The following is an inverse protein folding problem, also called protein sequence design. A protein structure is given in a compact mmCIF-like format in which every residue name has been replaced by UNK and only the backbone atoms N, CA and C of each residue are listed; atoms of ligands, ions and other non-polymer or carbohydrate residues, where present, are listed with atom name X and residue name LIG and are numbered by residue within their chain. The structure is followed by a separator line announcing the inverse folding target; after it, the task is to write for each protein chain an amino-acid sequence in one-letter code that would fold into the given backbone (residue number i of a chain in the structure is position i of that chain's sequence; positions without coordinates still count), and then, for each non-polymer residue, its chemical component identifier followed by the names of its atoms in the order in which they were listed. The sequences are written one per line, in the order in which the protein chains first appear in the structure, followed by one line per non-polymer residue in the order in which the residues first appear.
data_IF_920384442355
#
_entry.id   IF_920384442355
#
_cell.length_a   1.000
_cell.length_b   1.000
_cell.length_c   1.000
_cell.angle_alpha   90.00
_cell.angle_beta   90.00
_cell.angle_gamma   90.00
#
_symmetry.space_group_name_H-M   'P 1'
#
loop_
_entity.id
_entity.type
_entity.pdbx_description
1 polymer ?
#
# COMPACT_ATOMS: atom_id res chain seq x y z
N UNK A 1 -11.61 -2.44 8.05
CA UNK A 1 -12.88 -3.14 9.33
C UNK A 1 -12.04 -4.49 9.28
N UNK A 2 -12.13 -5.08 10.62
CA UNK A 2 -11.98 -6.19 11.02
C UNK A 2 -12.66 -7.42 11.23
N UNK A 3 -12.99 -8.37 11.12
CA UNK A 3 -13.85 -9.89 11.31
C UNK A 3 -12.69 -10.45 12.13
N UNK A 4 -13.24 -11.11 13.16
CA UNK A 4 -12.02 -12.52 13.44
C UNK A 4 -13.26 -13.58 14.33
N UNK A 5 -14.55 -13.35 13.31
CA UNK A 5 -15.26 -14.63 13.93
C UNK A 5 -16.68 -15.26 12.13
N UNK A 6 -15.49 -15.22 11.50
CA UNK A 6 -15.54 -15.39 10.23
C UNK A 6 -16.58 -14.74 9.49
N UNK A 7 -16.62 -13.09 9.84
CA UNK A 7 -17.86 -12.27 8.98
C UNK A 7 -18.94 -12.14 9.41
N UNK A 8 -19.19 -12.88 10.82
CA UNK A 8 -20.03 -12.56 11.54
C UNK A 8 -20.55 -11.22 12.08
N UNK A 9 -19.45 -10.72 12.61
CA UNK A 9 -19.57 -9.32 13.63
C UNK A 9 -18.36 -8.46 13.04
N UNK A 10 -18.13 -6.90 12.58
CA UNK A 10 -17.40 -6.43 11.92
C UNK A 10 -17.14 -4.67 13.24
N UNK A 11 -15.65 -4.94 12.98
CA UNK A 11 -15.24 -3.91 13.75
C UNK A 11 -14.29 -3.22 13.02
N UNK A 12 -14.69 -1.65 12.97
CA UNK A 12 -13.43 -0.60 12.63
C UNK A 12 -12.72 -0.06 13.81
N UNK A 13 -11.78 0.41 12.89
CA UNK A 13 -10.83 0.61 13.78
C UNK A 13 -10.79 2.11 14.28
N UNK A 14 -10.36 2.18 15.51
CA UNK A 14 -10.85 3.46 16.14
C UNK A 14 -10.32 4.67 15.38
N UNK A 15 -9.47 4.26 15.11
CA UNK A 15 -8.09 5.31 13.67
C UNK A 15 -9.04 5.47 12.39
N UNK A 16 -9.05 6.45 11.78
CA UNK A 16 -9.56 6.69 10.45
C UNK A 16 -8.13 7.70 10.00
N UNK A 17 -7.50 6.97 8.52
CA UNK A 17 -6.56 7.57 7.81
C UNK A 17 -7.15 8.63 6.80
N UNK A 18 -6.84 9.97 6.48
CA UNK A 18 -8.14 10.63 5.89
C UNK A 18 -7.12 11.19 4.53
N UNK A 19 -7.09 10.99 3.60
CA UNK A 19 -6.06 11.50 2.35
C UNK A 19 -6.54 12.36 1.47
N UNK A 20 -6.41 13.36 1.39
CA UNK A 20 -6.44 14.36 0.21
C UNK A 20 -6.92 13.84 -0.98
N UNK A 21 -8.22 14.40 -2.21
CA UNK A 21 -8.88 14.31 -3.54
C UNK A 21 -9.45 13.00 -2.79
N UNK A 22 -9.40 11.76 -4.14
CA UNK A 22 -9.52 10.43 -3.94
C UNK A 22 -8.53 9.26 -3.16
N UNK A 23 -8.21 9.81 -1.87
CA UNK A 23 -7.07 9.85 -1.24
C UNK A 23 -7.03 8.40 -0.79
N UNK A 24 -7.77 7.84 -0.78
CA UNK A 24 -7.41 5.81 -0.29
C UNK A 24 -8.26 5.36 -1.30
N UNK A 25 -7.39 4.42 -2.17
CA UNK A 25 -8.61 3.70 -2.77
C UNK A 25 -7.52 2.63 -3.05
N UNK A 26 -7.83 1.22 -3.19
CA UNK A 26 -7.65 -0.22 -3.69
C UNK A 26 -6.69 -0.72 -2.38
N UNK A 27 -6.73 -0.74 -1.50
CA UNK A 27 -5.65 -1.36 -0.08
C UNK A 27 -5.76 -2.31 -0.03
N UNK A 28 -4.65 -3.03 -0.06
CA UNK A 28 -3.67 -4.55 -0.09
C UNK A 28 -3.39 -4.36 1.81
N UNK A 29 -3.60 -5.45 2.00
CA UNK A 29 -3.16 -5.79 3.30
C UNK A 29 -1.98 -7.08 3.54
N UNK A 30 -1.09 -7.38 4.24
CA UNK A 30 -0.18 -8.39 4.43
C UNK A 30 -0.15 -8.52 5.71
N UNK A 31 0.36 -9.77 6.32
CA UNK A 31 0.91 -9.86 7.54
C UNK A 31 2.56 -10.30 7.54
N UNK A 32 3.91 -9.37 8.39
CA UNK A 32 4.72 -9.11 8.41
C UNK A 32 5.55 -10.47 9.17
N UNK A 33 6.41 -10.95 8.89
CA UNK A 33 6.92 -11.75 9.84
C UNK A 33 6.86 -11.88 11.54
N UNK A 34 6.69 -11.00 12.45
CA UNK A 34 6.26 -10.44 13.27
C UNK A 34 5.10 -10.50 13.69
N UNK A 35 3.93 -10.66 12.81
CA UNK A 35 2.68 -10.89 13.24
C UNK A 35 1.93 -9.27 12.87
N UNK A 36 2.53 -8.27 12.69
CA UNK A 36 2.41 -7.03 12.57
C UNK A 36 1.54 -7.29 11.23
N UNK A 37 0.84 -5.89 10.84
CA UNK A 37 0.09 -6.17 9.13
C UNK A 37 0.14 -4.47 8.81
N UNK A 38 0.61 -4.46 7.35
CA UNK A 38 0.58 -3.63 6.37
C UNK A 38 0.38 -3.38 5.61
N UNK A 39 -0.60 -2.00 4.57
CA UNK A 39 -1.15 -1.47 4.19
C UNK A 39 -0.67 -0.82 3.10
N UNK A 40 -0.75 -1.45 1.75
CA UNK A 40 -0.53 -0.87 0.55
C UNK A 40 -1.74 -0.03 0.37
N UNK A 41 -1.78 1.11 -0.23
CA UNK A 41 -2.63 2.21 -0.62
C UNK A 41 -2.72 3.11 -1.82
N UNK A 42 -3.21 2.66 -3.18
CA UNK A 42 -3.40 3.70 -3.56
C UNK A 42 -3.74 4.89 -3.05
N UNK A 43 -3.30 5.84 -3.87
CA UNK A 43 -3.61 7.82 -3.52
C UNK A 43 -3.54 8.52 -4.49
N UNK A 44 -3.84 9.47 -4.76
CA UNK A 44 -4.00 10.72 -5.94
C UNK A 44 -2.96 11.62 -5.33
N UNK A 45 -2.23 11.31 -4.48
CA UNK A 45 -0.64 12.05 -4.30
C UNK A 45 0.02 11.23 -4.79
N UNK A 46 0.73 12.02 -6.11
CA UNK A 46 1.86 11.35 -7.05
C UNK A 46 3.39 10.72 -6.33
N UNK A 47 4.01 10.42 -6.54
CA UNK A 47 4.50 9.20 -7.75
C UNK A 47 4.92 7.93 -6.78
N UNK A 48 5.40 7.58 -7.71
CA UNK A 48 6.28 5.87 -6.93
C UNK A 48 7.73 6.46 -7.31
N UNK A 49 8.02 7.06 -7.76
CA UNK A 49 9.23 7.89 -7.34
C UNK A 49 10.02 9.16 -8.64
N UNK A 50 9.04 9.03 -9.50
CA UNK A 50 9.58 10.01 -11.29
C UNK A 50 8.38 9.92 -12.30
N UNK A 51 7.09 9.83 -11.88
CA UNK A 51 6.83 9.51 -13.58
C UNK A 51 4.98 10.38 -13.09
N UNK A 52 5.01 11.72 -13.21
CA UNK A 52 4.19 12.52 -13.74
C UNK A 52 2.60 12.36 -14.23
N UNK A 53 3.55 11.09 -15.56
CA UNK A 53 2.18 11.06 -16.62
C UNK A 53 1.68 9.33 -16.30
N UNK A 54 2.00 9.06 -15.37
CA UNK A 54 1.50 7.47 -15.09
C UNK A 54 0.45 7.27 -14.02
N UNK A 55 -0.62 6.50 -14.08
CA UNK A 55 -1.57 5.88 -12.97
C UNK A 55 -1.00 4.76 -12.47
N UNK A 56 -0.72 4.70 -11.12
CA UNK A 56 -0.83 3.22 -11.06
C UNK A 56 -1.62 2.21 -10.01
N UNK A 57 -1.83 1.50 -10.41
CA UNK A 57 -2.89 0.25 -9.24
C UNK A 57 -2.13 -0.35 -9.05
N UNK A 58 -2.50 -0.72 -7.16
CA UNK A 58 -1.90 -2.16 -6.89
C UNK A 58 -2.81 -3.16 -7.10
N UNK A 59 -2.30 -4.26 -7.65
CA UNK A 59 -2.82 -5.81 -7.83
C UNK A 59 -2.90 -6.54 -6.62
N UNK A 60 -1.39 -6.45 -6.49
CA UNK A 60 -1.15 -7.36 -5.45
C UNK A 60 0.39 -7.11 -4.86
N UNK A 61 0.36 -7.50 -3.62
CA UNK A 61 1.94 -7.52 -2.63
C UNK A 61 1.88 -8.43 -1.73
N UNK A 62 3.47 -8.71 -2.22
CA UNK A 62 3.86 -10.24 -1.46
C UNK A 62 5.13 -9.63 -0.66
N UNK A 63 4.83 -9.94 0.44
CA UNK A 63 6.10 -9.84 1.84
C UNK A 63 7.18 -10.73 1.69
N UNK A 64 8.29 -10.69 1.34
CA UNK A 64 9.07 -11.26 1.28
C UNK A 64 10.14 -11.72 2.76
N UNK A 65 10.14 -13.55 2.99
CA UNK A 65 11.14 -13.38 4.01
C UNK A 65 12.64 -12.34 4.51
N UNK A 66 12.64 -11.28 3.33
CA UNK A 66 14.06 -10.82 3.74
C UNK A 66 13.75 -9.40 4.19
N UNK A 67 11.92 -9.17 4.42
CA UNK A 67 11.62 -8.64 4.99
C UNK A 67 11.05 -6.81 3.85
N UNK A 68 11.81 -7.55 2.76
CA UNK A 68 10.93 -6.23 1.24
C UNK A 68 9.68 -7.05 0.93
N UNK A 69 9.11 -6.11 0.04
CA UNK A 69 7.99 -6.81 -0.84
C UNK A 69 8.28 -6.82 -2.28
N UNK A 70 7.44 -7.52 -2.73
CA UNK A 70 7.18 -7.06 -4.33
C UNK A 70 5.82 -6.55 -4.59
N UNK A 71 5.68 -5.28 -4.88
CA UNK A 71 4.18 -4.89 -5.66
C UNK A 71 4.19 -5.06 -6.88
N UNK A 72 3.05 -5.87 -7.05
CA UNK A 72 2.39 -6.07 -8.72
C UNK A 72 1.63 -4.57 -9.15
N UNK A 73 1.92 -3.80 -9.83
CA UNK A 73 0.93 -2.88 -10.09
C UNK A 73 0.97 -3.00 -11.58
N UNK A 74 -0.59 -2.59 -11.93
CA UNK A 74 -1.01 -2.13 -13.25
C UNK A 74 -0.50 -0.34 -13.53
N UNK A 75 -0.30 0.03 -14.40
CA UNK A 75 0.13 1.87 -14.93
C UNK A 75 -0.49 1.45 -16.05
N UNK A 76 -1.35 2.63 -16.09
CA UNK A 76 -1.51 3.10 -17.38
C UNK A 76 -0.85 5.00 -17.49
N UNK A 77 -0.65 5.27 -19.13
CA UNK A 77 -0.28 6.34 -19.69
C UNK A 77 -0.78 6.72 -20.88
N UNK A 78 -1.22 7.86 -20.84
CA UNK A 78 -1.35 9.28 -20.01
C UNK A 78 -2.16 8.81 -18.98
N UNK A 79 -2.06 8.73 -17.59
CA UNK A 79 -2.94 9.10 -16.68
C UNK A 79 -4.54 9.08 -16.71
N UNK A 80 -4.59 10.28 -18.00
CA UNK A 80 -6.23 10.73 -18.30
C UNK A 80 -6.60 9.83 -19.41
N UNK A 81 -5.85 8.75 -20.19
CA UNK A 81 -6.55 8.28 -21.01
C UNK A 81 -7.31 7.52 -20.73
N UNK A 82 -8.81 7.22 -20.93
CA UNK A 82 -9.82 6.10 -21.00
C UNK A 82 -10.72 5.44 -21.98
N UNK A 83 -9.95 6.08 -22.92
CA UNK A 83 -10.44 5.44 -24.53
C UNK A 83 -9.61 4.06 -24.65
N UNK A 84 -8.44 4.55 -24.79
CA UNK A 84 -7.52 3.43 -25.66
C UNK A 84 -6.74 2.64 -24.12
N UNK A 85 -6.77 1.80 -23.12
CA UNK A 85 -6.39 0.78 -22.30
C UNK A 85 -4.75 0.70 -22.75
N UNK A 86 -3.94 1.36 -22.57
CA UNK A 86 -2.62 1.53 -22.96
C UNK A 86 -1.74 1.29 -21.08
N UNK A 87 -2.63 -0.34 -20.87
CA UNK A 87 -2.16 -0.56 -19.49
C UNK A 87 -1.12 -1.89 -19.40
N UNK A 88 -0.18 -1.54 -19.10
CA UNK A 88 1.28 -2.31 -19.19
C UNK A 88 1.60 -2.66 -17.29
N UNK A 89 1.60 -4.16 -17.32
CA UNK A 89 1.89 -4.92 -15.83
C UNK A 89 3.29 -4.37 -15.43
N UNK A 90 3.31 -3.88 -14.13
CA UNK A 90 5.00 -3.64 -13.75
C UNK A 90 4.75 -4.78 -12.18
N UNK A 91 5.79 -4.62 -11.55
CA UNK A 91 6.97 -5.01 -10.59
C UNK A 91 7.73 -4.62 -10.52
N UNK A 92 7.50 -4.10 -8.97
CA UNK A 92 8.57 -3.31 -8.10
C UNK A 92 8.97 -4.38 -6.83
N UNK A 93 9.99 -4.71 -6.66
CA UNK A 93 10.88 -4.79 -4.90
C UNK A 93 11.20 -3.26 -4.62
N UNK A 94 10.34 -3.32 -3.37
CA UNK A 94 10.42 -2.21 -2.64
C UNK A 94 11.26 -2.88 -1.15
N UNK A 95 12.59 -2.07 -0.97
CA UNK A 95 13.39 -2.35 -0.15
C UNK A 95 12.28 -2.02 1.53
N UNK A 96 13.03 -3.32 2.83
CA UNK A 96 12.13 -3.20 4.10
C UNK A 96 12.04 -2.00 4.76
N UNK A 97 12.76 -1.17 4.56
CA UNK A 97 13.09 0.19 5.22
C UNK A 97 12.39 1.00 4.91
N UNK A 98 11.78 0.67 3.76
CA UNK A 98 9.95 1.59 3.66
C UNK A 98 9.05 1.07 4.24
N UNK A 99 9.02 -0.11 4.69
CA UNK A 99 8.19 -0.50 6.25
C UNK A 99 8.48 -0.51 7.14
N UNK A 100 9.40 -0.76 7.66
CA UNK A 100 10.14 -0.89 9.21
C UNK A 100 10.37 0.67 9.29
N UNK A 101 9.15 0.88 10.02
CA UNK A 101 9.43 2.60 11.54
C UNK A 101 10.53 1.92 12.19
N UNK A 102 11.59 2.55 12.60
CA UNK A 102 12.47 2.43 13.89
C UNK A 102 11.44 2.75 15.17
N UNK A 103 10.74 1.71 15.64
CA UNK A 103 10.24 1.85 16.88
C UNK A 103 10.80 2.41 17.79
N UNK A 104 11.08 3.57 18.49
CA UNK A 104 11.80 4.22 19.79
C UNK A 104 11.78 3.66 21.00
N UNK A 105 12.74 3.57 21.52
CA UNK A 105 13.09 2.75 22.10
C UNK A 105 12.52 2.78 23.26
N UNK A 106 11.75 2.86 23.80
CA UNK A 106 10.46 2.88 24.76
C UNK A 106 10.86 3.31 26.15
N UNK A 107 12.52 3.62 26.26
CA UNK A 107 13.05 3.76 27.29
C UNK A 107 14.32 4.87 26.99
N UNK A 108 13.89 5.94 25.89
CA UNK A 108 15.04 7.18 25.72
C UNK A 108 14.10 7.99 26.53
N UNK A 109 13.55 8.41 27.81
CA UNK A 109 13.05 9.46 28.09
C UNK A 109 14.48 10.48 28.49
N UNK A 110 13.94 12.01 28.28
CA UNK A 110 15.42 12.89 28.71
C UNK A 110 15.35 12.89 30.43
#
# INVERSE_FOLDING_TARGET
MMSDDQGRTWHRSADTIVLPKRGAMEASIAELADGELVMSLRTQLGDLETDPTAEFTNLDCLFLQSGGAVVTCCATRPAWERRTPAMSLCCAVVPGEFFLRPVPNANSRP
#
